data_IF_544522521166
#
_entry.id   IF_544522521166
#
_cell.length_a   1.000
_cell.length_b   1.000
_cell.length_c   1.000
_cell.angle_alpha   90.00
_cell.angle_beta   90.00
_cell.angle_gamma   90.00
#
_symmetry.space_group_name_H-M   'P 1'
#
loop_
_entity.id
_entity.type
_entity.pdbx_description
1 polymer ?
#
# COMPACT_ATOMS: atom_id res chain seq x y z
N UNK A 1 54.75 -25.09 -20.74
CA UNK A 1 54.57 -24.01 -20.51
C UNK A 1 53.87 -24.39 -19.10
N UNK A 2 54.47 -23.26 -17.98
CA UNK A 2 53.49 -23.84 -16.54
C UNK A 2 52.36 -22.57 -17.09
N UNK A 3 51.09 -23.37 -16.29
CA UNK A 3 49.34 -22.83 -16.66
C UNK A 3 49.96 -22.01 -15.24
N UNK A 4 49.71 -20.26 -16.23
CA UNK A 4 49.85 -19.15 -15.44
C UNK A 4 48.12 -18.91 -14.58
N UNK A 5 48.21 -18.70 -13.46
CA UNK A 5 46.87 -18.06 -12.50
C UNK A 5 47.15 -16.84 -12.20
N UNK A 6 46.12 -15.59 -12.90
CA UNK A 6 45.97 -14.92 -12.25
C UNK A 6 44.54 -14.07 -11.31
N UNK A 7 44.54 -13.72 -10.66
CA UNK A 7 42.82 -12.59 -10.31
C UNK A 7 42.71 -11.41 -10.65
N UNK A 8 41.48 -10.78 -11.17
CA UNK A 8 41.42 -9.36 -11.27
C UNK A 8 40.56 -9.63 -10.73
N UNK A 9 39.97 -7.87 -10.52
CA UNK A 9 38.75 -7.97 -9.98
C UNK A 9 38.00 -6.73 -10.63
N UNK A 10 37.20 -6.65 -11.44
CA UNK A 10 36.24 -4.95 -12.72
C UNK A 10 35.42 -4.75 -11.58
N UNK A 11 35.13 -3.27 -11.55
CA UNK A 11 34.38 -2.73 -11.09
C UNK A 11 33.31 -2.37 -12.52
N UNK A 12 32.58 -2.49 -12.35
CA UNK A 12 31.20 -1.74 -13.03
C UNK A 12 30.24 -0.84 -12.43
N UNK A 13 29.87 0.02 -13.56
CA UNK A 13 28.75 0.66 -13.15
C UNK A 13 28.13 0.79 -14.61
N UNK A 14 26.13 0.75 -13.95
CA UNK A 14 25.07 0.78 -15.01
C UNK A 14 24.57 2.13 -14.29
N UNK A 15 23.38 2.50 -15.19
CA UNK A 15 22.71 3.30 -15.00
C UNK A 15 21.54 2.27 -15.01
N UNK A 16 20.57 2.26 -14.26
CA UNK A 16 19.30 1.30 -13.90
C UNK A 16 18.13 2.12 -14.42
N UNK A 17 16.74 1.29 -15.25
CA UNK A 17 15.85 1.22 -15.89
C UNK A 17 15.08 0.50 -15.19
N UNK A 18 13.86 0.85 -15.64
CA UNK A 18 12.55 0.05 -15.99
C UNK A 18 11.94 0.36 -17.42
N UNK A 19 11.75 -0.87 -18.26
CA UNK A 19 11.05 -0.41 -19.50
C UNK A 19 9.29 -0.20 -19.14
N UNK A 20 8.65 -0.50 -20.43
CA UNK A 20 7.17 -0.47 -20.30
C UNK A 20 6.33 -1.65 -19.80
N UNK A 21 7.51 -2.66 -20.22
CA UNK A 21 7.29 -4.05 -19.86
C UNK A 21 7.64 -4.92 -18.43
N UNK A 22 7.99 -3.77 -17.61
CA UNK A 22 8.25 -4.08 -16.21
C UNK A 22 9.71 -4.48 -16.35
N UNK A 23 10.50 -4.51 -17.29
CA UNK A 23 11.76 -5.25 -17.62
C UNK A 23 12.98 -4.42 -17.24
N UNK A 24 13.77 -4.59 -16.32
CA UNK A 24 15.14 -4.05 -15.53
C UNK A 24 15.90 -3.88 -17.13
N UNK A 25 16.33 -2.53 -17.37
CA UNK A 25 17.46 -2.00 -18.63
C UNK A 25 18.24 -1.36 -17.65
N UNK A 26 19.77 -2.08 -18.20
CA UNK A 26 20.71 -1.73 -17.96
C UNK A 26 21.86 -1.24 -18.87
N UNK A 27 23.03 -0.47 -18.86
CA UNK A 27 24.19 -0.69 -19.46
C UNK A 27 25.06 -0.08 -18.99
N UNK A 28 25.76 -1.47 -18.84
CA UNK A 28 27.25 -1.49 -17.88
C UNK A 28 28.12 -0.78 -18.51
N UNK A 29 29.42 -0.52 -17.72
CA UNK A 29 30.32 -0.16 -18.39
C UNK A 29 31.38 -0.09 -17.48
N UNK A 30 32.69 -0.94 -17.77
CA UNK A 30 34.59 -0.97 -16.72
C UNK A 30 34.48 0.58 -16.53
N UNK A 31 34.86 0.41 -15.14
CA UNK A 31 34.87 1.48 -13.89
C UNK A 31 36.63 1.44 -14.05
N UNK A 32 36.89 0.61 -13.44
CA UNK A 32 37.91 -0.17 -13.10
C UNK A 32 38.46 -1.53 -13.09
N UNK A 33 40.04 -2.15 -13.60
CA UNK A 33 40.35 -3.12 -13.30
C UNK A 33 41.50 -3.46 -12.54
N UNK A 34 41.34 -3.67 -11.26
CA UNK A 34 42.39 -4.06 -10.25
C UNK A 34 43.23 -5.51 -10.41
N UNK A 35 44.39 -5.67 -10.98
CA UNK A 35 44.87 -6.70 -10.37
C UNK A 35 45.23 -7.37 -9.05
N UNK A 36 44.77 -8.64 -8.52
CA UNK A 36 44.67 -9.28 -7.28
C UNK A 36 46.09 -10.34 -7.51
N UNK A 37 46.70 -10.84 -8.29
CA UNK A 37 47.53 -11.64 -8.55
C UNK A 37 48.30 -11.23 -10.02
N UNK A 38 49.30 -10.37 -9.70
CA UNK A 38 50.18 -9.57 -11.20
C UNK A 38 49.91 -10.94 -12.14
N UNK A 39 49.64 -11.01 -13.41
CA UNK A 39 49.80 -12.02 -14.57
C UNK A 39 51.62 -11.92 -15.29
N UNK A 40 51.88 -12.65 -14.02
CA UNK A 40 53.22 -13.24 -14.73
C UNK A 40 53.59 -14.38 -15.58
N UNK A 41 53.87 -14.50 -16.59
CA UNK A 41 54.39 -15.84 -17.61
C UNK A 41 55.76 -15.91 -17.11
N UNK A 42 55.96 -17.13 -17.10
CA UNK A 42 57.52 -18.27 -17.18
C UNK A 42 57.71 -18.86 -18.47
N UNK A 43 58.79 -18.57 -19.05
CA UNK A 43 59.42 -19.22 -19.91
C UNK A 43 60.65 -19.65 -19.85
N UNK A 44 60.68 -20.71 -19.19
CA UNK A 44 62.70 -21.31 -18.47
C UNK A 44 63.23 -20.36 -17.93
N UNK A 45 64.45 -19.82 -17.88
CA UNK A 45 64.84 -18.55 -16.96
C UNK A 45 64.19 -17.27 -17.22
N UNK A 46 63.31 -16.91 -18.28
CA UNK A 46 62.28 -15.46 -18.13
C UNK A 46 61.51 -15.60 -17.41
N UNK A 47 61.26 -14.45 -17.26
CA UNK A 47 59.86 -13.86 -16.28
C UNK A 47 59.04 -12.72 -17.46
N UNK A 48 58.17 -12.78 -17.70
CA UNK A 48 57.29 -11.52 -18.14
C UNK A 48 56.15 -10.97 -17.35
N UNK A 49 55.71 -9.65 -17.17
CA UNK A 49 54.66 -9.78 -16.35
C UNK A 49 53.83 -9.24 -18.14
N UNK A 50 52.54 -9.59 -18.07
CA UNK A 50 51.90 -9.63 -19.43
C UNK A 50 50.28 -8.96 -19.18
N UNK A 51 50.80 -8.07 -18.55
CA UNK A 51 49.38 -7.34 -17.56
C UNK A 51 48.75 -6.41 -18.82
N UNK A 52 49.95 -5.12 -19.64
CA UNK A 52 49.25 -4.87 -20.88
C UNK A 52 48.66 -5.12 -22.05
N UNK A 53 48.82 -6.41 -22.43
CA UNK A 53 48.20 -7.52 -23.26
C UNK A 53 47.28 -7.82 -22.61
N UNK A 54 47.01 -8.67 -21.51
CA UNK A 54 45.88 -8.75 -21.09
C UNK A 54 44.92 -7.57 -21.01
N UNK A 55 45.24 -6.38 -20.34
CA UNK A 55 44.27 -5.11 -20.26
C UNK A 55 44.06 -4.54 -21.78
N UNK A 56 44.63 -4.46 -22.50
CA UNK A 56 44.27 -4.59 -23.90
C UNK A 56 43.34 -5.97 -24.70
N UNK A 57 43.34 -7.12 -24.46
CA UNK A 57 42.56 -8.05 -24.71
C UNK A 57 41.04 -7.68 -24.05
N UNK A 58 41.07 -7.24 -22.63
CA UNK A 58 39.80 -6.82 -22.05
C UNK A 58 39.40 -5.77 -22.42
N UNK A 59 40.42 -4.50 -23.20
CA UNK A 59 39.53 -3.19 -23.63
C UNK A 59 38.87 -3.45 -25.08
N UNK A 60 39.75 -4.20 -25.84
CA UNK A 60 39.05 -4.94 -27.14
C UNK A 60 37.73 -6.05 -26.82
N UNK A 61 37.41 -6.57 -25.31
CA UNK A 61 36.40 -7.41 -25.33
C UNK A 61 35.57 -6.62 -24.73
N UNK A 62 35.93 -5.40 -24.38
CA UNK A 62 34.61 -4.60 -23.26
C UNK A 62 33.35 -4.72 -23.97
N UNK A 63 32.45 -4.43 -24.99
CA UNK A 63 31.62 -4.04 -25.34
C UNK A 63 31.20 -5.55 -25.32
N UNK A 64 31.76 -6.33 -25.76
CA UNK A 64 31.35 -8.07 -25.69
C UNK A 64 30.62 -8.22 -24.16
N UNK A 65 31.70 -8.09 -23.13
CA UNK A 65 31.79 -8.24 -21.47
C UNK A 65 30.18 -7.64 -21.39
N UNK A 66 29.99 -6.32 -21.44
CA UNK A 66 29.01 -5.48 -20.67
C UNK A 66 27.87 -6.09 -21.66
N UNK A 67 27.86 -6.03 -23.21
CA UNK A 67 26.33 -6.66 -23.60
C UNK A 67 26.11 -7.84 -23.42
N UNK A 68 26.61 -9.09 -22.91
CA UNK A 68 26.67 -10.16 -22.02
C UNK A 68 26.03 -10.13 -20.63
N UNK A 69 26.56 -8.45 -20.16
CA UNK A 69 26.24 -8.52 -18.85
C UNK A 69 24.77 -8.21 -18.99
N UNK A 70 24.28 -6.87 -19.62
CA UNK A 70 23.33 -6.45 -20.07
C UNK A 70 22.00 -7.19 -20.32
N UNK A 71 22.41 -8.10 -20.73
CA UNK A 71 21.48 -9.43 -21.62
C UNK A 71 21.06 -10.47 -20.73
N UNK A 72 22.47 -10.85 -19.65
CA UNK A 72 21.65 -11.72 -18.79
C UNK A 72 21.28 -10.89 -17.70
N UNK A 73 21.05 -9.69 -17.32
CA UNK A 73 20.51 -9.13 -16.42
C UNK A 73 19.28 -9.12 -16.77
N UNK A 74 18.71 -8.08 -18.14
CA UNK A 74 17.59 -8.42 -18.66
C UNK A 74 16.55 -9.46 -18.70
N UNK A 75 17.30 -11.07 -19.18
CA UNK A 75 16.52 -11.89 -18.97
C UNK A 75 16.08 -12.56 -17.66
N UNK A 76 17.30 -12.22 -16.40
CA UNK A 76 16.99 -12.62 -15.09
C UNK A 76 15.83 -11.75 -14.44
N UNK A 77 16.23 -10.51 -15.08
CA UNK A 77 14.89 -9.85 -14.08
C UNK A 77 13.95 -9.36 -14.78
N UNK A 78 13.35 -9.92 -15.28
CA UNK A 78 11.86 -9.33 -15.82
C UNK A 78 11.17 -9.68 -14.58
N UNK A 79 10.86 -8.44 -14.36
CA UNK A 79 9.27 -8.24 -12.79
C UNK A 79 7.76 -8.48 -13.32
N UNK A 80 7.86 -8.15 -14.60
CA UNK A 80 6.32 -7.81 -14.83
C UNK A 80 5.11 -9.37 -14.40
N UNK A 81 5.91 -10.83 -14.68
CA UNK A 81 5.15 -11.31 -13.91
C UNK A 81 5.11 -11.48 -12.84
N UNK A 82 6.20 -10.92 -11.82
CA UNK A 82 5.88 -11.00 -10.64
C UNK A 82 4.94 -10.06 -10.00
N UNK A 83 5.03 -8.75 -10.66
CA UNK A 83 4.31 -7.74 -10.19
C UNK A 83 3.13 -7.52 -10.56
N UNK A 84 2.69 -8.10 -11.67
CA UNK A 84 1.53 -8.73 -12.18
C UNK A 84 0.60 -9.75 -11.42
N UNK A 85 1.22 -10.53 -10.63
CA UNK A 85 0.73 -11.35 -9.53
C UNK A 85 0.29 -10.76 -8.22
N UNK A 86 1.49 -10.09 -7.96
CA UNK A 86 0.98 -8.64 -6.90
C UNK A 86 -0.10 -8.16 -7.18
N UNK A 87 -0.35 -7.33 -8.48
CA UNK A 87 -1.17 -6.72 -8.70
C UNK A 87 -2.74 -7.16 -8.90
N UNK A 88 -2.97 -8.61 -9.11
CA UNK A 88 -3.69 -9.64 -9.12
C UNK A 88 -4.37 -9.77 -7.65
N UNK A 89 -3.40 -9.92 -6.86
CA UNK A 89 -3.81 -10.32 -5.35
C UNK A 89 -3.83 -9.17 -4.55
N UNK A 90 -3.50 -7.92 -5.06
CA UNK A 90 -3.97 -6.89 -4.12
C UNK A 90 -5.60 -6.42 -4.52
N UNK A 91 -6.18 -6.70 -5.82
CA UNK A 91 -7.27 -6.86 -6.12
C UNK A 91 -7.99 -7.63 -5.64
N UNK A 92 -7.70 -9.08 -5.14
CA UNK A 92 -8.47 -9.95 -4.18
C UNK A 92 -9.35 -9.37 -3.16
N UNK A 93 -10.24 -9.87 -2.64
CA UNK A 93 -11.35 -9.44 -1.56
C UNK A 93 -10.38 -9.82 -0.45
N UNK A 94 -10.74 -9.22 0.65
CA UNK A 94 -9.87 -9.35 2.00
C UNK A 94 -10.77 -9.22 2.99
N UNK A 95 -10.59 -10.76 3.58
CA UNK A 95 -11.90 -10.54 4.60
C UNK A 95 -11.49 -9.96 6.15
N UNK A 96 -12.57 -8.69 6.62
CA UNK A 96 -12.50 -8.30 7.36
C UNK A 96 -12.95 -8.82 8.52
N UNK A 97 -13.75 -9.06 8.75
CA UNK A 97 -14.89 -9.26 9.49
C UNK A 97 -15.84 -10.44 9.29
N UNK A 98 -15.64 -11.66 10.22
CA UNK A 98 -16.59 -12.96 10.18
C UNK A 98 -18.35 -12.46 10.81
N UNK A 99 -18.62 -11.59 12.05
CA UNK A 99 -19.36 -11.32 12.33
C UNK A 99 -20.04 -9.82 12.58
N UNK A 100 -21.27 -9.92 12.78
CA UNK A 100 -22.18 -10.61 12.92
C UNK A 100 -22.40 -11.36 11.23
N UNK A 101 -22.22 -10.54 10.67
CA UNK A 101 -21.89 -11.14 9.10
C UNK A 101 -20.66 -11.31 8.19
N UNK A 102 -20.37 -11.98 7.45
CA UNK A 102 -19.07 -11.60 6.80
C UNK A 102 -19.09 -10.61 6.17
N UNK A 103 -17.68 -9.23 6.29
CA UNK A 103 -17.29 -8.22 5.46
C UNK A 103 -16.08 -9.06 4.82
N UNK A 104 -16.17 -8.21 3.42
CA UNK A 104 -14.99 -7.94 2.90
C UNK A 104 -14.34 -6.80 2.39
N UNK A 105 -12.90 -6.22 2.23
CA UNK A 105 -12.61 -5.15 1.41
C UNK A 105 -11.86 -5.55 -0.03
N UNK A 106 -12.11 -4.84 -0.70
CA UNK A 106 -11.77 -5.40 -1.89
C UNK A 106 -11.22 -3.89 -2.82
N UNK A 107 -9.84 -4.02 -3.20
CA UNK A 107 -9.09 -3.19 -4.12
C UNK A 107 -9.37 -2.95 -5.72
N UNK A 108 -9.59 -2.15 -6.42
CA UNK A 108 -9.92 -2.36 -7.53
C UNK A 108 -8.90 -1.23 -8.02
N UNK A 109 -7.61 -1.58 -8.28
CA UNK A 109 -5.98 -0.77 -8.63
C UNK A 109 -6.58 -0.43 -10.15
N UNK A 110 -6.05 0.52 -10.27
CA UNK A 110 -6.65 1.32 -11.76
C UNK A 110 -4.86 1.78 -12.53
N UNK A 111 -4.04 2.14 -11.68
CA UNK A 111 -3.00 3.26 -12.46
C UNK A 111 -1.84 2.97 -11.30
N UNK A 112 -0.36 2.67 -11.67
CA UNK A 112 0.52 2.52 -11.21
C UNK A 112 1.66 3.29 -12.03
N UNK A 113 2.77 3.97 -10.80
CA UNK A 113 3.63 4.92 -11.82
C UNK A 113 4.68 4.32 -10.50
N UNK A 114 6.26 4.57 -11.43
CA UNK A 114 6.91 4.23 -10.46
C UNK A 114 8.51 5.13 -11.07
N UNK A 115 9.48 4.93 -9.47
CA UNK A 115 10.64 5.53 -10.29
C UNK A 115 11.65 5.08 -9.09
N UNK A 116 12.89 4.70 -10.02
CA UNK A 116 13.87 3.71 -9.53
C UNK A 116 15.06 4.23 -9.23
N UNK A 117 15.52 4.42 -8.22
CA UNK A 117 17.11 5.10 -7.77
C UNK A 117 18.04 3.49 -7.57
N UNK A 118 19.07 3.54 -7.93
CA UNK A 118 20.21 2.84 -7.47
C UNK A 118 20.47 3.82 -6.25
N UNK A 119 20.64 3.19 -5.34
CA UNK A 119 21.35 3.43 -3.82
C UNK A 119 22.97 2.48 -3.84
N UNK A 120 23.25 2.28 -3.03
CA UNK A 120 25.23 1.80 -2.75
C UNK A 120 25.04 0.17 -2.39
N UNK A 121 23.96 0.07 -2.19
CA UNK A 121 23.46 -1.57 -2.10
C UNK A 121 22.03 -2.13 -2.04
N UNK A 122 21.49 -1.25 -2.90
CA UNK A 122 19.88 -1.63 -3.72
C UNK A 122 19.73 -0.93 -4.21
N UNK A 123 18.69 -1.94 -4.75
CA UNK A 123 17.94 -0.53 -6.12
C UNK A 123 16.65 -0.52 -5.47
N UNK A 124 16.07 0.65 -4.98
CA UNK A 124 14.98 1.26 -4.47
C UNK A 124 14.21 1.84 -5.58
N UNK A 125 12.67 1.23 -5.44
CA UNK A 125 11.77 1.53 -6.51
C UNK A 125 10.80 2.34 -5.31
N UNK A 126 10.63 3.67 -5.71
CA UNK A 126 9.09 4.30 -5.62
C UNK A 126 7.92 4.22 -6.21
N UNK A 127 6.72 3.77 -5.79
CA UNK A 127 5.94 3.64 -6.37
C UNK A 127 4.65 4.46 -5.93
N UNK A 128 3.85 4.75 -6.73
CA UNK A 128 2.21 5.47 -6.80
C UNK A 128 1.57 4.89 -7.20
N UNK A 129 0.49 4.20 -6.70
CA UNK A 129 -1.10 3.50 -7.11
C UNK A 129 -2.06 4.24 -7.16
N UNK A 130 -2.67 4.01 -8.00
CA UNK A 130 -4.35 4.54 -7.28
C UNK A 130 -5.17 3.31 -7.56
N UNK A 131 -6.06 3.32 -6.14
CA UNK A 131 -7.16 2.61 -6.06
C UNK A 131 -7.99 3.06 -5.67
N UNK A 132 -8.96 2.15 -6.08
CA UNK A 132 -10.37 2.50 -5.83
C UNK A 132 -10.85 1.15 -4.52
N UNK A 133 -11.32 1.39 -3.07
CA UNK A 133 -11.53 0.81 -2.20
C UNK A 133 -13.28 0.24 -2.13
N UNK A 134 -13.55 -1.22 -2.02
CA UNK A 134 -15.08 -1.01 -1.69
C UNK A 134 -15.27 -2.39 -1.08
N UNK A 135 -16.00 -2.15 0.10
CA UNK A 135 -16.42 -2.67 1.00
C UNK A 135 -17.83 -4.01 0.33
N UNK A 136 -17.54 -5.26 0.22
CA UNK A 136 -18.35 -6.28 0.02
C UNK A 136 -19.08 -7.17 0.77
N UNK A 137 -20.47 -7.32 1.11
CA UNK A 137 -20.99 -8.42 2.21
C UNK A 137 -21.30 -9.50 1.26
N UNK A 138 -21.13 -9.79 -0.51
CA UNK A 138 -21.15 -11.23 -0.72
C UNK A 138 -19.72 -10.75 -1.91
N UNK A 139 -19.28 -11.90 -2.12
CA UNK A 139 -18.02 -12.27 -3.44
C UNK A 139 -19.06 -13.05 -4.22
N UNK A 140 -20.01 -13.82 -4.71
CA UNK A 140 -20.05 -14.75 -5.49
C UNK A 140 -19.90 -14.21 -7.01
N UNK A 141 -20.13 -12.63 -6.68
CA UNK A 141 -20.43 -11.75 -8.83
C UNK A 141 -19.35 -10.81 -8.91
N UNK A 142 -18.06 -10.72 -8.05
CA UNK A 142 -16.52 -10.58 -8.31
C UNK A 142 -16.14 -9.98 -9.41
N UNK A 143 -16.49 -8.98 -10.33
CA UNK A 143 -15.89 -8.58 -11.18
C UNK A 143 -14.31 -9.23 -11.13
N UNK A 144 -13.82 -9.95 -12.48
CA UNK A 144 -12.22 -9.85 -12.55
C UNK A 144 -11.43 -8.74 -12.42
N UNK A 145 -9.93 -8.80 -11.44
CA UNK A 145 -9.12 -8.01 -11.40
C UNK A 145 -8.66 -7.22 -13.06
N UNK A 146 -8.09 -5.71 -12.54
CA UNK A 146 -7.45 -5.35 -13.56
C UNK A 146 -5.97 -5.49 -14.38
N UNK A 147 -5.73 -6.31 -15.33
CA UNK A 147 -4.77 -6.49 -15.56
C UNK A 147 -3.52 -5.20 -15.29
N UNK A 148 -2.04 -5.64 -14.98
CA UNK A 148 -1.28 -4.58 -14.60
C UNK A 148 -1.03 -3.79 -16.17
N UNK A 149 -1.24 -2.34 -15.88
CA UNK A 149 -0.80 -1.47 -17.07
C UNK A 149 0.28 -1.65 -17.07
N UNK A 150 1.08 -1.46 -18.09
CA UNK A 150 2.32 -0.66 -18.74
C UNK A 150 2.63 0.09 -17.87
N UNK A 151 4.09 -0.34 -17.32
CA UNK A 151 5.13 0.70 -16.46
C UNK A 151 5.09 2.18 -16.70
N UNK A 152 4.80 2.96 -16.29
CA UNK A 152 4.66 4.52 -15.97
C UNK A 152 5.78 5.04 -15.44
N UNK A 153 6.57 6.05 -15.66
CA UNK A 153 7.64 6.66 -14.97
C UNK A 153 6.72 8.03 -13.95
N UNK A 154 7.44 7.62 -12.59
CA UNK A 154 6.79 8.77 -11.11
C UNK A 154 7.42 10.10 -11.85
N UNK A 155 6.89 10.88 -12.39
CA UNK A 155 7.60 12.23 -12.47
C UNK A 155 7.96 13.05 -11.34
N UNK A 156 9.58 12.81 -11.23
CA UNK A 156 10.61 13.28 -10.04
C UNK A 156 10.24 14.81 -9.55
N UNK A 157 8.84 15.05 -8.73
CA UNK A 157 9.29 15.84 -7.96
C UNK A 157 10.43 15.17 -6.32
N UNK A 158 11.26 16.25 -6.70
CA UNK A 158 12.53 16.02 -5.74
C UNK A 158 12.58 15.36 -4.65
N UNK A 159 11.32 15.01 -4.19
CA UNK A 159 11.26 14.75 -2.13
C UNK A 159 10.41 13.44 -1.99
N UNK A 160 10.00 12.72 -3.12
CA UNK A 160 8.93 11.59 -2.65
C UNK A 160 9.80 10.30 -2.46
N UNK A 161 10.63 9.94 -1.44
CA UNK A 161 11.59 8.55 -1.07
C UNK A 161 11.06 7.98 0.04
N UNK A 162 8.91 8.00 -0.31
CA UNK A 162 8.20 6.90 0.00
C UNK A 162 7.11 6.50 -0.80
N UNK A 163 6.66 5.68 -0.79
CA UNK A 163 5.65 5.13 -2.01
C UNK A 163 4.39 5.53 -1.49
N UNK A 164 3.83 5.81 -1.82
CA UNK A 164 1.65 6.05 -1.90
C UNK A 164 1.00 5.44 -2.59
N UNK A 165 -0.89 5.26 -1.82
CA UNK A 165 -1.65 4.90 -1.87
C UNK A 165 -2.33 6.12 -2.10
N UNK A 166 -2.99 5.99 -3.32
CA UNK A 166 -4.11 6.84 -3.02
C UNK A 166 -5.49 5.75 -3.36
N UNK A 167 -6.36 5.74 -2.07
CA UNK A 167 -7.46 4.98 -2.11
C UNK A 167 -8.77 6.01 -1.72
N UNK A 168 -9.91 5.88 -2.85
CA UNK A 168 -11.06 6.13 -2.24
C UNK A 168 -12.07 5.51 -1.93
N UNK A 169 -12.82 5.45 -0.84
CA UNK A 169 -13.72 4.40 -0.59
C UNK A 169 -15.20 5.53 -0.25
N UNK A 170 -16.32 4.87 0.23
CA UNK A 170 -17.57 5.15 0.21
C UNK A 170 -18.49 4.08 1.07
N UNK A 171 -19.41 4.72 1.59
CA UNK A 171 -20.56 3.89 2.76
C UNK A 171 -21.80 4.70 1.90
N UNK A 172 -22.73 4.02 1.89
CA UNK A 172 -24.37 5.38 1.73
C UNK A 172 -24.43 5.18 3.60
N UNK A 173 -25.44 6.35 3.53
CA UNK A 173 -26.66 6.17 4.70
C UNK A 173 -27.48 4.77 5.03
N UNK A 174 -27.56 4.58 3.74
CA UNK A 174 -28.52 3.59 3.96
C UNK A 174 -28.23 2.26 4.81
N UNK A 175 -26.63 1.86 4.52
CA UNK A 175 -25.56 1.02 4.98
C UNK A 175 -25.27 1.22 6.66
N UNK A 176 -25.30 2.81 6.59
CA UNK A 176 -25.08 2.99 8.18
C UNK A 176 -26.05 2.71 8.90
N UNK A 177 -27.55 3.65 8.43
CA UNK A 177 -28.59 3.18 9.40
C UNK A 177 -29.01 1.95 9.84
N UNK A 178 -28.94 1.07 8.52
CA UNK A 178 -29.09 -0.79 8.66
C UNK A 178 -28.17 -1.16 9.93
N UNK A 179 -27.68 -0.55 9.87
CA UNK A 179 -26.65 -1.25 10.67
C UNK A 179 -26.89 -0.57 12.46
N UNK A 180 -27.19 0.40 12.21
CA UNK A 180 -27.33 1.25 13.81
C UNK A 180 -28.62 0.37 14.40
N UNK A 181 -29.83 1.01 13.57
CA UNK A 181 -31.32 0.11 13.84
C UNK A 181 -30.57 -1.23 13.83
N UNK A 182 -30.14 -2.22 13.85
CA UNK A 182 -29.71 -3.46 14.21
C UNK A 182 -29.19 -3.64 15.21
N UNK A 183 -28.53 -2.46 15.44
CA UNK A 183 -27.72 -2.64 16.93
C UNK A 183 -28.54 -1.83 18.24
N UNK A 184 -29.23 -1.12 17.95
CA UNK A 184 -29.38 -0.14 18.72
C UNK A 184 -31.40 -0.37 19.04
N UNK A 185 -31.96 -0.46 17.97
CA UNK A 185 -33.31 -0.77 17.33
C UNK A 185 -34.31 -1.38 18.60
N UNK A 186 -34.90 -1.27 19.33
CA UNK A 186 -35.42 -1.75 20.94
C UNK A 186 -34.39 -1.98 22.06
N UNK A 187 -33.47 -1.47 22.06
CA UNK A 187 -32.97 -1.20 23.14
C UNK A 187 -33.53 -0.35 24.09
N UNK A 188 -33.67 -0.75 25.06
CA UNK A 188 -34.34 0.13 26.12
C UNK A 188 -32.96 0.28 27.11
N UNK A 189 -33.02 1.80 27.71
CA UNK A 189 -32.19 2.19 28.55
C UNK A 189 -33.07 2.87 30.16
N UNK A 190 -31.50 2.42 31.15
CA UNK A 190 -32.44 2.97 32.23
C UNK A 190 -31.14 3.77 33.39
N UNK A 191 -31.43 5.05 33.33
CA UNK A 191 -30.32 5.60 33.90
C UNK A 191 -31.03 6.96 34.95
N UNK A 192 -31.25 7.22 36.38
CA UNK A 192 -31.71 8.39 36.86
C UNK A 192 -33.06 8.25 37.25
N UNK A 193 -33.46 6.48 37.18
CA UNK A 193 -35.32 6.45 37.49
C UNK A 193 -35.85 6.59 35.88
N UNK A 194 -35.22 7.14 34.71
CA UNK A 194 -36.17 7.01 33.30
C UNK A 194 -35.62 6.20 33.09
N UNK A 195 -36.48 5.55 32.17
CA UNK A 195 -36.10 4.69 31.04
C UNK A 195 -36.67 4.63 30.08
N UNK A 196 -36.06 4.56 29.05
CA UNK A 196 -36.22 5.26 27.37
C UNK A 196 -35.69 4.08 26.19
N UNK A 197 -36.40 3.93 25.29
CA UNK A 197 -36.71 3.22 24.38
C UNK A 197 -35.91 3.21 22.88
N UNK A 198 -35.23 3.10 22.47
CA UNK A 198 -34.92 3.76 21.15
C UNK A 198 -36.02 2.89 20.04
N UNK A 199 -36.79 3.66 19.42
CA UNK A 199 -37.31 3.25 18.03
C UNK A 199 -37.05 3.05 16.91
N UNK A 200 -35.68 4.29 16.42
CA UNK A 200 -35.14 4.34 15.08
C UNK A 200 -34.51 5.30 15.44
N UNK A 201 -33.31 4.81 14.19
CA UNK A 201 -31.74 6.26 14.16
C UNK A 201 -31.87 6.09 12.77
N UNK A 202 -31.45 7.44 12.21
CA UNK A 202 -30.76 7.76 11.20
C UNK A 202 -29.92 8.67 10.90
N UNK A 203 -28.69 8.14 10.26
CA UNK A 203 -27.81 8.95 9.77
C UNK A 203 -27.93 9.77 8.34
N UNK A 204 -27.20 10.76 8.28
CA UNK A 204 -27.78 11.41 7.30
C UNK A 204 -27.20 12.72 7.18
N UNK A 205 -26.32 13.29 6.04
CA UNK A 205 -25.92 14.67 5.52
C UNK A 205 -26.59 15.92 5.77
N UNK A 206 -25.86 16.88 6.01
CA UNK A 206 -26.50 17.92 6.53
C UNK A 206 -25.27 19.37 6.33
N UNK A 207 -25.92 20.59 6.34
CA UNK A 207 -25.33 21.56 6.53
C UNK A 207 -23.97 21.86 7.43
N UNK A 208 -24.37 20.86 8.84
CA UNK A 208 -23.04 21.15 9.70
C UNK A 208 -22.44 19.94 9.92
N UNK A 209 -22.55 18.86 8.63
CA UNK A 209 -21.74 17.73 8.83
C UNK A 209 -22.45 16.42 8.61
N UNK A 210 -21.98 15.28 9.35
CA UNK A 210 -23.47 14.30 9.61
C UNK A 210 -24.05 14.70 10.89
N UNK A 211 -25.07 14.28 10.73
CA UNK A 211 -26.28 14.20 11.47
C UNK A 211 -26.56 13.35 12.19
N UNK A 212 -27.20 12.86 12.92
CA UNK A 212 -28.15 11.59 13.43
C UNK A 212 -29.20 12.07 13.92
N UNK A 213 -30.37 11.50 13.52
CA UNK A 213 -31.54 11.65 14.41
C UNK A 213 -31.31 10.32 15.21
N UNK A 214 -32.34 10.44 16.28
CA UNK A 214 -32.47 9.51 17.16
C UNK A 214 -34.28 9.65 17.67
N UNK A 215 -34.96 8.30 17.51
CA UNK A 215 -36.57 8.36 17.76
C UNK A 215 -36.12 7.60 19.13
N UNK A 216 -36.80 8.07 20.54
CA UNK A 216 -36.93 7.76 21.46
C UNK A 216 -38.52 7.62 22.18
N UNK A 217 -38.96 6.79 22.92
CA UNK A 217 -40.29 6.14 23.43
C UNK A 217 -39.95 6.18 25.08
N UNK A 218 -40.87 5.91 25.83
CA UNK A 218 -41.43 5.81 27.20
C UNK A 218 -41.21 7.68 28.34
N UNK A 219 -40.10 7.06 28.81
CA UNK A 219 -40.24 8.11 30.00
C UNK A 219 -39.86 9.76 29.49
N UNK A 220 -39.06 9.59 28.07
CA UNK A 220 -38.47 10.45 27.19
C UNK A 220 -38.73 10.02 25.31
N UNK A 221 -40.05 10.45 25.27
CA UNK A 221 -40.67 10.10 23.93
C UNK A 221 -40.92 11.83 23.23
N UNK A 222 -39.82 11.47 22.21
CA UNK A 222 -39.79 12.45 21.39
C UNK A 222 -38.15 11.80 20.20
N UNK A 223 -37.75 13.03 19.48
CA UNK A 223 -36.86 13.09 18.39
C UNK A 223 -35.53 13.93 18.63
N UNK A 224 -34.04 13.24 18.73
CA UNK A 224 -33.31 13.90 18.96
C UNK A 224 -31.87 14.28 17.71
N UNK A 225 -31.99 15.29 17.41
CA UNK A 225 -30.98 15.37 16.26
C UNK A 225 -29.55 16.20 16.60
N UNK A 226 -28.96 15.17 16.64
CA UNK A 226 -27.08 15.74 17.00
C UNK A 226 -26.58 15.48 15.41
N UNK A 227 -25.15 16.65 15.21
CA UNK A 227 -24.91 17.20 14.20
C UNK A 227 -23.21 17.68 14.51
N UNK A 228 -22.41 16.90 13.75
CA UNK A 228 -20.88 17.13 14.10
C UNK A 228 -20.34 17.16 12.43
N UNK A 229 -18.96 17.46 12.59
CA UNK A 229 -18.20 17.67 11.87
C UNK A 229 -16.99 15.77 11.87
N UNK A 230 -17.39 14.87 10.94
CA UNK A 230 -16.40 13.70 10.94
C UNK A 230 -15.03 14.27 10.30
N UNK A 231 -14.07 13.74 10.94
CA UNK A 231 -12.10 14.53 10.84
C UNK A 231 -11.40 13.02 10.90
N UNK A 232 -10.51 12.55 9.95
CA UNK A 232 -9.83 12.32 10.75
C UNK A 232 -8.48 12.68 10.99
N UNK A 233 -8.51 11.57 12.68
CA UNK A 233 -6.79 11.59 13.69
C UNK A 233 -6.11 11.02 13.16
N UNK A 234 -4.80 11.66 12.61
CA UNK A 234 -3.70 11.40 12.17
C UNK A 234 -3.16 9.91 13.32
N UNK A 235 -3.00 10.75 14.82
CA UNK A 235 -2.12 10.18 15.78
C UNK A 235 -2.53 8.89 15.85
N UNK A 236 -4.51 9.06 16.33
CA UNK A 236 -5.09 7.58 16.38
C UNK A 236 -5.23 6.77 15.38
N UNK A 237 -4.90 7.00 14.05
CA UNK A 237 -5.43 6.78 12.95
C UNK A 237 -6.89 6.07 12.72
N UNK A 238 -7.44 7.17 13.54
CA UNK A 238 -9.25 7.12 13.66
C UNK A 238 -10.03 7.99 12.79
N UNK A 239 -11.29 7.53 12.30
CA UNK A 239 -12.69 8.68 12.53
C UNK A 239 -12.87 9.30 13.65
N UNK A 240 -13.33 10.20 13.48
CA UNK A 240 -13.84 11.08 15.03
C UNK A 240 -14.97 12.50 14.45
N UNK A 241 -15.80 12.26 15.24
CA UNK A 241 -16.81 13.19 14.80
C UNK A 241 -16.28 14.37 15.81
N UNK A 242 -16.03 15.46 15.62
CA UNK A 242 -16.37 17.11 16.37
C UNK A 242 -17.28 17.98 16.32
N UNK A 243 -17.71 18.63 17.37
CA UNK A 243 -18.94 19.69 17.49
C UNK A 243 -20.22 19.06 17.32
N UNK A 244 -20.38 18.44 18.28
CA UNK A 244 -21.74 17.49 18.14
C UNK A 244 -22.60 18.41 18.63
N UNK A 245 -23.02 19.58 17.27
CA UNK A 245 -24.08 20.51 18.12
C UNK A 245 -25.64 19.99 18.14
N UNK A 246 -26.36 20.19 19.36
CA UNK A 246 -27.69 19.63 19.41
C UNK A 246 -28.70 20.38 18.89
N UNK A 247 -29.68 19.76 18.28
CA UNK A 247 -30.78 20.37 17.55
C UNK A 247 -32.09 19.29 18.43
N UNK A 248 -32.83 19.68 19.44
CA UNK A 248 -34.04 19.54 19.30
C UNK A 248 -35.58 20.19 19.35
N UNK A 249 -36.14 19.02 18.71
CA UNK A 249 -37.42 19.25 18.05
C UNK A 249 -38.43 18.42 18.57
N UNK A 250 -38.66 18.76 19.74
CA UNK A 250 -40.19 17.74 20.55
C UNK A 250 -41.29 18.63 20.73
N UNK A 251 -42.18 18.60 20.37
CA UNK A 251 -44.00 18.38 20.74
C UNK A 251 -43.92 19.21 22.22
N UNK A 252 -43.15 18.21 22.96
CA UNK A 252 -43.13 18.31 24.57
C UNK A 252 -42.54 19.06 25.49
N UNK A 253 -42.59 19.42 26.31
CA UNK A 253 -41.32 20.07 27.56
C UNK A 253 -41.06 19.23 27.93
N UNK A 254 -40.21 18.49 27.75
CA UNK A 254 -38.99 16.96 28.54
C UNK A 254 -38.35 18.55 29.55
N UNK A 255 -37.79 17.93 31.02
CA UNK A 255 -37.60 18.38 32.28
C UNK A 255 -35.87 18.46 31.25
N UNK A 256 -35.34 19.52 31.58
CA UNK A 256 -34.28 19.19 31.17
C UNK A 256 -33.09 18.69 31.85
N UNK A 257 -33.30 17.82 33.00
CA UNK A 257 -32.59 16.41 33.17
C UNK A 257 -32.49 15.47 32.39
N UNK A 258 -33.59 15.31 31.54
CA UNK A 258 -34.22 13.97 30.52
C UNK A 258 -33.58 14.37 29.12
N UNK A 259 -33.45 15.66 28.45
CA UNK A 259 -32.47 16.26 28.00
C UNK A 259 -31.29 15.96 27.67
N UNK A 260 -30.60 16.11 28.98
CA UNK A 260 -29.12 16.08 29.14
C UNK A 260 -28.83 14.69 28.91
N UNK A 261 -29.54 13.54 29.63
CA UNK A 261 -29.70 12.31 29.68
C UNK A 261 -29.59 11.38 28.31
N UNK A 262 -30.31 12.00 27.49
CA UNK A 262 -30.91 11.86 25.92
C UNK A 262 -28.96 12.07 24.97
N UNK A 263 -29.03 13.38 25.38
CA UNK A 263 -27.66 13.80 24.83
C UNK A 263 -26.60 12.88 24.73
N UNK A 264 -26.53 12.77 26.44
CA UNK A 264 -25.05 12.12 26.58
C UNK A 264 -24.66 11.29 26.20
N UNK A 265 -26.04 10.26 26.02
CA UNK A 265 -26.53 8.95 25.60
C UNK A 265 -26.29 8.85 24.19
N UNK A 266 -26.53 9.77 23.20
CA UNK A 266 -26.59 9.38 21.78
C UNK A 266 -25.30 9.75 21.05
N UNK A 267 -24.52 11.14 22.08
CA UNK A 267 -23.09 11.57 21.58
C UNK A 267 -22.08 10.13 22.53
N UNK A 268 -22.27 9.68 23.53
CA UNK A 268 -21.58 8.54 23.92
C UNK A 268 -21.59 7.55 22.85
N UNK A 269 -22.84 6.72 22.88
CA UNK A 269 -23.19 5.34 21.69
C UNK A 269 -22.48 5.74 20.17
N UNK A 270 -22.80 6.81 19.87
CA UNK A 270 -22.86 7.80 18.50
C UNK A 270 -20.76 7.75 18.07
N UNK A 271 -20.72 8.31 19.32
CA UNK A 271 -18.78 8.89 19.06
C UNK A 271 -18.28 7.35 19.74
N UNK A 272 -18.46 6.37 19.95
CA UNK A 272 -18.06 5.48 20.75
C UNK A 272 -18.24 4.24 18.85
N UNK A 273 -18.74 4.28 18.60
CA UNK A 273 -19.03 3.64 17.52
C UNK A 273 -18.60 4.32 16.01
N UNK A 274 -18.73 5.37 15.80
CA UNK A 274 -18.29 6.47 14.63
C UNK A 274 -16.59 6.03 14.96
N UNK A 275 -16.03 5.86 16.09
CA UNK A 275 -14.57 5.56 16.18
C UNK A 275 -14.08 4.53 15.21
N UNK A 276 -14.02 4.83 14.10
CA UNK A 276 -13.72 3.90 13.48
C UNK A 276 -12.04 3.69 12.81
N UNK A 277 -11.12 2.69 13.29
CA UNK A 277 -9.77 2.67 13.36
C UNK A 277 -9.51 2.03 12.06
N UNK A 278 -8.80 3.15 11.14
CA UNK A 278 -8.52 2.81 9.94
C UNK A 278 -7.15 1.87 9.55
N UNK A 279 -6.19 1.99 10.48
CA UNK A 279 -5.41 0.96 10.65
C UNK A 279 -5.14 -0.43 10.63
N UNK A 280 -7.16 -1.16 11.46
CA UNK A 280 -7.12 -2.16 11.00
C UNK A 280 -7.77 -2.84 9.44
N UNK A 281 -8.01 -1.88 9.34
CA UNK A 281 -8.21 -2.07 7.84
C UNK A 281 -7.23 -2.08 6.90
N UNK A 282 -6.21 -1.14 6.60
CA UNK A 282 -5.04 -1.56 6.15
C UNK A 282 -4.23 -1.88 6.16
N UNK A 283 -3.67 -2.21 7.78
CA UNK A 283 -2.93 -3.43 8.57
C UNK A 283 -2.81 -4.74 7.94
N UNK A 284 -3.72 -5.20 7.29
CA UNK A 284 -3.32 -6.44 6.73
C UNK A 284 -3.04 -6.37 5.46
N UNK A 285 -2.95 -5.45 4.39
CA UNK A 285 -2.21 -5.55 3.44
C UNK A 285 -0.59 -5.55 2.90
N UNK A 286 0.26 -5.18 3.79
CA UNK A 286 1.28 -5.86 4.10
C UNK A 286 1.65 -7.33 3.90
N UNK A 287 0.69 -7.93 4.93
CA UNK A 287 0.94 -9.31 5.02
C UNK A 287 0.26 -10.05 3.52
N UNK A 288 -0.65 -9.71 2.92
CA UNK A 288 -0.55 -10.18 1.49
C UNK A 288 0.37 -10.00 0.21
N UNK A 289 1.23 -8.80 0.44
CA UNK A 289 2.19 -8.19 -0.72
C UNK A 289 3.21 -9.00 -0.19
N UNK A 290 3.52 -9.41 0.89
CA UNK A 290 4.54 -10.09 1.24
C UNK A 290 4.04 -11.90 1.23
N UNK A 291 2.81 -12.66 1.18
CA UNK A 291 2.78 -13.23 0.88
C UNK A 291 2.59 -14.15 -0.89
N UNK A 292 1.99 -13.23 -1.56
CA UNK A 292 2.22 -12.82 -2.86
C UNK A 292 4.15 -12.95 -3.35
N UNK A 293 4.40 -12.11 -3.34
CA UNK A 293 6.15 -12.44 -3.21
C UNK A 293 6.74 -13.34 -3.01
N UNK A 294 6.43 -13.99 -2.11
CA UNK A 294 7.32 -15.62 -1.16
C UNK A 294 6.58 -16.45 -2.26
N UNK A 295 5.42 -16.32 -2.69
CA UNK A 295 5.18 -17.43 -3.76
C UNK A 295 5.58 -17.80 -5.29
N UNK A 296 5.84 -16.63 -5.54
CA UNK A 296 6.49 -16.23 -6.68
C UNK A 296 8.07 -16.42 -6.93
N UNK A 297 8.12 -17.29 -8.83
CA UNK A 297 9.26 -17.54 -9.03
C UNK A 297 10.31 -16.78 -8.45
N UNK A 298 10.26 -15.58 -8.67
CA UNK A 298 11.41 -14.17 -8.36
C UNK A 298 11.32 -14.33 -7.12
N UNK A 299 10.63 -14.48 -6.35
CA UNK A 299 11.07 -14.28 -4.75
C UNK A 299 12.60 -15.43 -4.59
N UNK A 300 12.83 -15.80 -5.41
CA UNK A 300 14.44 -16.56 -5.61
C UNK A 300 15.56 -15.61 -5.89
N UNK A 301 15.13 -14.41 -6.22
CA UNK A 301 16.19 -13.31 -7.28
C UNK A 301 15.92 -12.11 -6.39
N UNK A 302 14.91 -11.68 -5.74
CA UNK A 302 14.54 -10.64 -5.09
C UNK A 302 13.67 -10.48 -3.91
N UNK A 303 14.28 -10.22 -2.95
CA UNK A 303 13.35 -9.79 -2.37
C UNK A 303 13.20 -8.46 -2.04
N UNK A 304 11.69 -8.07 -1.81
CA UNK A 304 10.19 -7.07 -1.72
C UNK A 304 9.55 -7.22 -0.08
N UNK A 305 9.52 -6.06 0.13
CA UNK A 305 9.25 -6.27 2.01
C UNK A 305 8.66 -5.14 2.00
N UNK A 306 7.57 -4.92 2.36
CA UNK A 306 6.57 -3.76 2.80
C UNK A 306 6.50 -3.61 3.93
N UNK A 307 7.32 -2.45 4.27
CA UNK A 307 7.20 -2.86 6.15
C UNK A 307 6.04 -2.18 6.88
N UNK A 308 5.38 -1.08 6.83
CA UNK A 308 3.86 -0.16 7.47
C UNK A 308 3.37 0.42 6.11
N UNK A 309 2.22 0.35 6.48
CA UNK A 309 1.06 1.20 6.17
C UNK A 309 1.10 2.30 6.94
N UNK A 310 0.64 3.74 6.58
CA UNK A 310 0.42 4.76 7.30
C UNK A 310 -0.52 5.93 6.73
N UNK A 311 -2.21 5.77 7.12
CA UNK A 311 -2.85 6.99 6.40
C UNK A 311 -2.09 8.49 6.80
N UNK A 312 -1.84 9.10 5.81
CA UNK A 312 -0.79 10.09 5.91
C UNK A 312 -2.57 11.46 5.79
N UNK A 313 -3.21 11.49 5.15
CA UNK A 313 -4.89 12.05 5.04
C UNK A 313 -5.72 11.19 4.84
N UNK A 314 -6.82 12.03 5.45
CA UNK A 314 -7.97 11.32 4.83
C UNK A 314 -9.21 12.61 4.59
N UNK A 315 -9.30 13.16 3.53
CA UNK A 315 -10.39 14.16 2.87
C UNK A 315 -11.43 12.84 3.08
N UNK A 316 -12.69 13.64 3.82
CA UNK A 316 -14.14 13.05 4.25
C UNK A 316 -15.08 14.07 3.26
N UNK A 317 -16.03 13.78 2.55
CA UNK A 317 -17.31 14.28 1.90
C UNK A 317 -18.27 13.64 1.87
N UNK A 318 -19.58 14.63 2.82
CA UNK A 318 -20.64 14.02 2.55
C UNK A 318 -21.47 14.79 1.58
N UNK A 319 -22.26 13.42 0.68
CA UNK A 319 -23.08 14.02 -0.54
C UNK A 319 -24.74 13.92 0.36
N UNK A 320 -25.97 13.31 -0.54
CA UNK A 320 -27.03 12.79 0.00
C UNK A 320 -27.24 11.52 0.52
N UNK A 321 -26.10 10.90 -0.54
CA UNK A 321 -26.70 9.01 -0.03
C UNK A 321 -25.40 8.82 0.75
N UNK A 322 -24.31 9.39 0.61
CA UNK A 322 -22.84 8.60 0.55
C UNK A 322 -21.98 9.50 1.93
N UNK A 323 -21.23 8.93 2.27
CA UNK A 323 -19.92 9.49 3.26
C UNK A 323 -18.83 8.72 2.26
N UNK A 324 -18.20 9.60 1.71
CA UNK A 324 -16.53 9.47 0.76
C UNK A 324 -15.69 9.72 1.76
N UNK A 325 -14.30 8.86 1.36
CA UNK A 325 -13.54 8.93 2.21
C UNK A 325 -12.34 9.08 0.65
N UNK A 326 -11.56 9.74 0.62
CA UNK A 326 -10.28 9.95 0.28
C UNK A 326 -8.48 9.89 0.69
N UNK A 327 -7.94 8.77 0.66
CA UNK A 327 -7.17 8.38 1.44
C UNK A 327 -6.16 8.21 0.63
N UNK A 328 -4.80 8.96 1.27
CA UNK A 328 -3.17 9.14 0.70
C UNK A 328 -2.50 8.42 2.14
N UNK A 329 -2.33 6.97 1.35
CA UNK A 329 -1.61 6.30 2.45
C UNK A 329 -0.27 5.73 1.88
N UNK A 330 0.79 6.31 3.18
CA UNK A 330 2.24 6.19 2.90
C UNK A 330 2.79 4.55 3.30
N UNK A 331 3.36 4.51 2.52
CA UNK A 331 3.94 2.99 2.18
C UNK A 331 5.48 3.21 2.01
N UNK A 332 5.82 2.34 3.20
CA UNK A 332 7.32 1.98 3.16
C UNK A 332 7.64 0.35 2.49
N UNK A 333 8.76 0.57 1.29
CA UNK A 333 8.97 -0.76 0.52
C UNK A 333 10.08 -0.62 0.12
N UNK A 334 10.93 -1.91 0.57
CA UNK A 334 12.61 -2.25 0.13
C UNK A 334 12.40 -3.37 -0.49
N UNK A 335 13.35 -3.13 -1.92
CA UNK A 335 13.40 -4.17 -2.83
C UNK A 335 14.98 -4.05 -3.04
N UNK A 336 15.09 -5.07 -2.54
CA UNK A 336 16.53 -5.90 -3.03
C UNK A 336 16.79 -6.89 -3.66
N UNK A 337 18.22 -7.23 -4.54
CA UNK A 337 18.55 -8.34 -5.45
C UNK A 337 19.20 -9.34 -4.62
N UNK A 338 18.37 -10.76 -4.34
CA UNK A 338 18.97 -11.57 -3.74
C UNK A 338 20.18 -12.15 -5.05
N UNK A 339 21.19 -12.37 -4.62
CA UNK A 339 22.43 -13.08 -5.20
C UNK A 339 22.37 -13.66 -6.73
N UNK A 340 22.31 -12.69 -7.72
CA UNK A 340 22.34 -13.35 -8.98
C UNK A 340 23.40 -14.23 -8.86
N UNK A 341 23.01 -15.62 -9.74
CA UNK A 341 23.92 -16.85 -9.84
C UNK A 341 24.97 -15.97 -11.23
N UNK A 342 26.57 -16.38 -10.58
CA UNK A 342 27.41 -16.01 -11.84
C UNK A 342 27.16 -16.75 -12.65
N UNK A 343 27.27 -15.79 -13.59
CA UNK A 343 27.12 -16.77 -15.40
C UNK A 343 28.15 -17.77 -15.55
N UNK A 344 27.83 -18.59 -16.37
CA UNK A 344 29.28 -19.71 -17.17
C UNK A 344 30.70 -19.14 -17.36
N UNK A 345 31.34 -19.71 -16.73
CA UNK A 345 33.02 -19.27 -16.80
C UNK A 345 33.23 -18.75 -18.40
N UNK A 346 33.36 -17.58 -18.61
CA UNK A 346 34.19 -17.03 -20.04
C UNK A 346 35.33 -17.62 -20.65
N UNK A 347 35.11 -18.73 -21.84
CA UNK A 347 37.06 -18.90 -21.97
C UNK A 347 37.40 -17.85 -23.03
N UNK A 348 37.83 -17.32 -22.38
CA UNK A 348 38.67 -16.29 -23.24
C UNK A 348 39.89 -17.29 -23.91
N UNK A 349 39.88 -17.09 -25.45
CA UNK A 349 41.25 -18.09 -26.35
C UNK A 349 41.69 -16.73 -26.71
N UNK A 350 43.07 -16.87 -25.91
CA UNK A 350 43.88 -15.89 -26.94
C UNK A 350 44.97 -16.41 -27.98
#
# INVERSE_FOLDING_TARGET
VKPMRTDLVITLSTPITIDHNWSLGTRFRIRNIRWVNEPVVRFGPFKKNIREEIAEILKSKEGKLTHMLDREIYKAANLQSTISDVWIDLQEPILISRKPAPVWIRFKCNDIHGNIALQRDAITCFTRINAKMVMLTDTTAIAKPNPLPRFKKLESTETETLSDINLYAFTTFREINDQMNGLLRGKTLTKEGYTVTITDINAYASSKGLSIGVSTDKDLKGHVVTSGKVLFDVPTQSLKVQNFDYFLNTENRLVSTGDNLLHEFVRDTVATKLNVKLDTLIGKVPGIVNKAIAKGKVGKVIYLNVDSLRVKKCDIMLDREKMHLLLNVHARADLRLKRIKSGKAIKIRG
#
